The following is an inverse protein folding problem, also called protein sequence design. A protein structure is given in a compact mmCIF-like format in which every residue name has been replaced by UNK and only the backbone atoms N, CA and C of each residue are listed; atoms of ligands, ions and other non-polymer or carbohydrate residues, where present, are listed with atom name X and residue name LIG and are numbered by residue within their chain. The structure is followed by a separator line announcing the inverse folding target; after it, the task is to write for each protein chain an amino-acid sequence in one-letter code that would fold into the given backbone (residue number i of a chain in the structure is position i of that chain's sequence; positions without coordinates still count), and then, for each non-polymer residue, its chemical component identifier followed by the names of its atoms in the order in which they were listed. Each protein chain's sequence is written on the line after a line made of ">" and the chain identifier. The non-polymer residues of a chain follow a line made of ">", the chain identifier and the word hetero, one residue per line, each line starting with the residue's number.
data_IF_928884480230
#
_entry.id   IF_928884480230
#
_cell.length_a   1.000
_cell.length_b   1.000
_cell.length_c   1.000
_cell.angle_alpha   90.00
_cell.angle_beta   90.00
_cell.angle_gamma   90.00
#
_symmetry.space_group_name_H-M   'P 1'
#
loop_
_entity.id
_entity.type
_entity.pdbx_description
1 polymer ?
#
# COMPACT_ATOMS: atom_id res chain seq x y z
N UNK A 1 4.48 -10.91 -10.37
CA UNK A 1 4.64 -9.78 -9.04
C UNK A 1 4.71 -10.97 -7.91
N UNK A 2 5.43 -10.43 -6.97
CA UNK A 2 5.33 -11.39 -5.11
C UNK A 2 4.05 -10.77 -4.62
N UNK A 3 3.00 -9.90 -5.32
CA UNK A 3 1.67 -9.62 -4.25
C UNK A 3 0.39 -10.78 -5.30
N UNK A 4 1.18 -10.82 -6.70
CA UNK A 4 0.25 -11.83 -7.43
C UNK A 4 0.30 -13.47 -7.30
N UNK A 5 1.87 -13.37 -6.59
CA UNK A 5 2.31 -14.96 -6.33
C UNK A 5 1.34 -15.45 -4.83
N UNK A 6 0.98 -14.15 -4.16
CA UNK A 6 0.65 -14.60 -2.73
C UNK A 6 1.95 -14.55 -1.60
N UNK A 7 3.29 -14.81 -2.62
CA UNK A 7 4.34 -13.97 -1.44
C UNK A 7 4.57 -12.95 -0.18
N UNK A 8 3.46 -12.72 0.06
CA UNK A 8 3.18 -11.55 1.22
C UNK A 8 4.14 -11.19 2.01
N UNK A 9 4.96 -12.37 2.93
CA UNK A 9 5.73 -12.05 3.76
C UNK A 9 7.09 -11.97 3.56
N UNK A 10 7.20 -11.97 2.02
CA UNK A 10 8.52 -11.59 1.35
C UNK A 10 8.92 -10.18 0.97
N UNK A 11 7.19 -9.93 0.32
CA UNK A 11 7.46 -8.56 0.01
C UNK A 11 7.58 -7.41 0.62
N UNK A 12 6.78 -7.17 2.03
CA UNK A 12 6.89 -6.35 3.05
C UNK A 12 8.53 -6.18 3.34
N UNK A 13 9.48 -6.65 3.44
CA UNK A 13 10.79 -6.58 4.05
C UNK A 13 11.39 -5.69 2.57
N UNK A 14 10.99 -5.75 1.06
CA UNK A 14 11.13 -4.82 0.35
C UNK A 14 10.60 -3.38 0.21
N UNK A 15 9.48 -3.06 0.56
CA UNK A 15 8.69 -2.44 0.09
C UNK A 15 9.22 -1.38 1.78
N UNK A 16 9.73 -1.54 2.85
CA UNK A 16 10.54 -1.21 3.51
C UNK A 16 11.77 -0.65 3.42
N UNK A 17 12.63 -1.16 2.92
CA UNK A 17 13.85 -1.08 2.20
C UNK A 17 13.57 0.08 1.01
N UNK A 18 12.30 -0.01 0.53
CA UNK A 18 12.20 1.09 -0.83
C UNK A 18 11.90 2.45 0.03
N UNK A 19 11.21 2.33 1.53
CA UNK A 19 10.87 3.69 1.94
C UNK A 19 12.12 4.39 2.76
N UNK A 20 13.19 3.56 2.66
CA UNK A 20 14.11 4.11 3.45
C UNK A 20 15.37 4.42 2.33
N UNK A 21 15.04 4.11 0.95
CA UNK A 21 16.04 4.52 -0.28
C UNK A 21 15.71 5.62 -0.66
N UNK A 22 17.10 6.76 -0.33
CA UNK A 22 16.80 8.26 -0.89
C UNK A 22 16.41 8.42 -1.79
N UNK A 23 16.54 7.62 -2.84
CA UNK A 23 16.27 7.66 -4.59
C UNK A 23 14.95 7.11 -4.94
N UNK A 24 13.59 7.07 -4.18
CA UNK A 24 12.50 6.44 -4.82
C UNK A 24 11.82 8.54 -5.07
N UNK A 25 11.63 7.84 -6.00
CA UNK A 25 11.20 9.49 -6.55
C UNK A 25 9.41 9.94 -5.75
N UNK A 26 8.83 9.15 -5.15
CA UNK A 26 7.67 9.02 -4.36
C UNK A 26 7.31 8.28 -3.16
N UNK A 27 7.65 8.51 -1.75
CA UNK A 27 7.54 7.39 -1.18
C UNK A 27 6.22 7.19 -0.55
N UNK A 28 5.21 7.79 -1.49
CA UNK A 28 3.42 7.08 -1.00
C UNK A 28 3.64 6.39 -2.45
N UNK A 29 4.22 5.45 -3.55
CA UNK A 29 4.29 4.09 -3.89
C UNK A 29 4.75 2.89 -2.99
N UNK A 30 5.68 3.07 -2.29
CA UNK A 30 5.50 1.82 -0.81
C UNK A 30 4.36 1.91 -0.10
N UNK A 31 4.12 3.01 0.20
CA UNK A 31 2.56 2.98 1.02
C UNK A 31 1.64 1.89 0.79
N UNK A 32 1.71 2.60 -0.82
CA UNK A 32 0.32 1.97 -1.45
C UNK A 32 0.41 0.30 -1.53
N UNK A 33 1.86 -0.25 -2.06
CA UNK A 33 2.18 -1.52 -2.42
C UNK A 33 1.91 -2.53 -0.56
N UNK A 34 2.50 -1.60 0.42
CA UNK A 34 2.39 -2.42 1.51
C UNK A 34 0.44 -2.73 1.66
N UNK A 35 -0.34 -1.35 1.55
CA UNK A 35 -1.44 -1.60 1.52
C UNK A 35 -1.88 -3.01 0.46
N UNK A 36 -1.79 -2.83 0.10
CA UNK A 36 -2.26 -4.02 -1.18
C UNK A 36 -1.89 -5.80 -0.55
N UNK A 37 -0.63 -5.76 -0.38
CA UNK A 37 -0.28 -6.84 0.68
C UNK A 37 -1.31 -6.99 1.95
N UNK A 38 -1.65 -5.99 2.83
CA UNK A 38 -2.78 -6.10 3.77
C UNK A 38 -3.99 -6.76 3.49
N UNK A 39 -4.53 -5.84 2.34
CA UNK A 39 -5.51 -6.13 1.74
C UNK A 39 -5.77 -7.64 1.32
N UNK A 40 -4.78 -7.92 0.49
CA UNK A 40 -4.89 -9.43 0.16
C UNK A 40 -4.74 -10.40 1.00
N UNK A 41 -4.06 -10.41 2.58
CA UNK A 41 -4.11 -10.72 3.37
C UNK A 41 -5.25 -10.32 4.39
N UNK A 42 -6.37 -10.10 4.15
CA UNK A 42 -7.71 -9.73 4.63
C UNK A 42 -7.64 -8.80 5.70
N UNK A 43 -6.57 -7.89 6.36
CA UNK A 43 -6.41 -6.83 7.18
C UNK A 43 -6.57 -5.73 6.82
N UNK A 44 -7.84 -5.57 6.63
CA UNK A 44 -8.46 -4.30 6.34
C UNK A 44 -8.33 -2.97 6.85
N UNK A 45 -7.61 -3.08 8.03
CA UNK A 45 -7.41 -1.77 8.94
C UNK A 45 -5.82 -1.33 8.59
N UNK A 46 -5.17 -2.45 8.40
CA UNK A 46 -3.41 -2.23 7.95
C UNK A 46 -3.48 -1.54 7.04
N UNK A 47 -4.49 -1.97 5.79
CA UNK A 47 -4.61 -1.64 4.48
C UNK A 47 -5.22 -0.07 4.24
N UNK A 48 -6.22 0.14 5.10
CA UNK A 48 -6.45 1.56 5.10
C UNK A 48 -5.54 2.50 5.37
N UNK A 49 -4.92 1.86 6.75
CA UNK A 49 -3.99 2.65 6.98
C UNK A 49 -2.81 3.05 5.86
N UNK A 50 -2.36 1.70 5.45
CA UNK A 50 -0.82 2.34 4.61
C UNK A 50 -1.67 3.09 3.10
N UNK A 51 -2.85 3.01 3.02
CA UNK A 51 -3.59 4.01 1.68
C UNK A 51 -3.67 5.25 1.93
N UNK A 52 -3.96 5.33 3.35
CA UNK A 52 -4.02 6.66 4.24
C UNK A 52 -2.19 7.27 4.17
N UNK A 53 -2.14 6.68 4.72
CA UNK A 53 -0.28 6.87 4.62
C UNK A 53 0.09 7.42 2.83
N UNK A 54 -0.19 6.73 2.20
CA UNK A 54 0.37 7.34 1.21
C UNK A 54 -0.13 8.22 0.02
N UNK A 55 -1.10 8.62 0.46
CA UNK A 55 -2.43 10.02 0.23
C UNK A 55 -1.93 11.28 1.41
N UNK A 56 -1.22 10.90 2.79
CA UNK A 56 -0.25 11.87 3.19
C UNK A 56 0.74 12.17 2.82
N UNK A 57 1.39 11.47 2.21
CA UNK A 57 2.87 11.68 1.42
C UNK A 57 2.55 12.70 -0.30
N UNK A 58 1.62 11.80 -0.68
CA UNK A 58 1.22 12.52 -1.95
C UNK A 58 -0.65 12.65 -2.14
N UNK A 59 -1.15 13.77 -1.90
CA UNK A 59 -2.62 14.10 -1.94
C UNK A 59 -2.97 13.68 -2.94
N UNK A 60 -2.51 13.78 -4.03
CA UNK A 60 -2.94 13.26 -5.56
C UNK A 60 -2.76 12.11 -5.75
N UNK A 61 -2.32 11.30 -5.35
CA UNK A 61 -2.12 9.72 -5.62
C UNK A 61 -2.80 9.20 -5.74
N UNK A 62 -3.44 8.95 -7.42
CA UNK A 62 -4.99 8.28 -7.51
C UNK A 62 -5.09 6.94 -7.48
N UNK A 63 -4.07 6.36 -7.27
CA UNK A 63 -3.70 4.62 -7.22
C UNK A 63 -4.60 4.56 -5.77
N UNK A 64 -3.74 5.39 -4.85
CA UNK A 64 -4.27 5.13 -3.17
C UNK A 64 -5.88 5.95 -3.09
N UNK A 65 -6.22 6.83 -3.55
CA UNK A 65 -7.19 7.02 -3.61
C UNK A 65 -8.72 6.10 -4.11
N UNK A 66 -8.67 5.39 -5.00
CA UNK A 66 -9.19 4.42 -5.85
C UNK A 66 -8.99 3.14 -5.36
N UNK A 67 -7.63 2.57 -4.80
CA UNK A 67 -7.53 1.46 -3.50
C UNK A 67 -8.44 1.69 -2.18
N UNK A 68 -8.39 2.98 -1.38
CA UNK A 68 -8.90 3.10 -0.50
C UNK A 68 -10.62 3.22 -0.97
N UNK A 69 -11.34 4.05 -1.48
CA UNK A 69 -12.68 3.73 -1.84
C UNK A 69 -13.50 2.90 -2.17
N UNK A 70 -12.45 1.96 -3.12
CA UNK A 70 -12.76 0.72 -3.08
C UNK A 70 -12.92 0.06 -2.36
N UNK A 71 -11.95 -0.22 -1.29
CA UNK A 71 -12.01 -0.81 0.35
C UNK A 71 -12.98 -0.46 1.06
N UNK A 72 -12.80 0.55 1.57
CA UNK A 72 -14.00 1.62 2.18
C UNK A 72 -15.83 1.10 1.98
N UNK A 73 -15.81 1.14 0.38
CA UNK A 73 -17.28 0.57 -0.51
C UNK A 73 -17.23 -0.91 -0.58
N UNK A 74 -16.48 -1.80 -0.11
CA UNK A 74 -16.84 -3.29 0.33
C UNK A 74 -17.31 -3.28 2.01
N UNK A 75 -16.58 -2.34 2.81
CA UNK A 75 -16.66 -2.66 4.16
C UNK A 75 -17.82 -2.10 4.83
N UNK A 76 -18.66 -1.40 4.00
CA UNK A 76 -19.87 -0.96 4.07
C UNK A 76 -20.79 -2.17 3.63
#
# INVERSE_FOLDING_TARGET
>A
DLIEKGQFDEAIPWFEKAMHARRYESPAFPHLNVGRVYERKGQWDKAIESYKQALTLNPNYALAKRALGRLMGMLN
#
